data_IF_245599786423
#
_entry.id   IF_245599786423
#
_cell.length_a   1.000
_cell.length_b   1.000
_cell.length_c   1.000
_cell.angle_alpha   90.00
_cell.angle_beta   90.00
_cell.angle_gamma   90.00
#
_symmetry.space_group_name_H-M   'P 1'
#
loop_
_entity.id
_entity.type
_entity.pdbx_description
1 polymer ?
#
# COMPACT_ATOMS: atom_id res chain seq x y z
N UNK A 1 11.13 -53.40 -20.22
CA UNK A 1 9.96 -52.85 -19.43
C UNK A 1 10.89 -51.81 -18.07
N UNK A 2 12.10 -52.16 -17.84
CA UNK A 2 13.13 -51.62 -16.73
C UNK A 2 13.50 -50.00 -17.69
N UNK A 3 13.70 -49.69 -18.79
CA UNK A 3 13.71 -48.56 -19.15
C UNK A 3 12.85 -47.03 -19.08
N UNK A 4 11.65 -47.64 -18.80
CA UNK A 4 10.30 -47.25 -18.56
C UNK A 4 10.17 -46.68 -17.12
N UNK A 5 10.49 -47.84 -16.31
CA UNK A 5 10.52 -47.30 -14.95
C UNK A 5 11.45 -46.55 -14.44
N UNK A 6 12.44 -46.62 -14.80
CA UNK A 6 14.23 -45.95 -14.72
C UNK A 6 13.56 -44.56 -14.63
N UNK A 7 12.95 -44.13 -15.65
CA UNK A 7 12.74 -42.66 -16.56
C UNK A 7 11.82 -42.08 -15.71
N UNK A 8 10.75 -42.53 -14.91
CA UNK A 8 9.61 -42.39 -14.30
C UNK A 8 9.89 -42.07 -12.74
N UNK A 9 11.16 -42.84 -12.32
CA UNK A 9 11.65 -42.48 -10.78
C UNK A 9 12.13 -41.56 -10.86
N UNK A 10 13.36 -41.68 -12.09
CA UNK A 10 14.13 -39.95 -12.21
C UNK A 10 13.58 -38.61 -12.00
N UNK A 11 11.97 -38.81 -12.64
CA UNK A 11 11.11 -37.68 -13.20
C UNK A 11 10.14 -37.60 -11.66
N UNK A 12 10.22 -38.30 -11.12
CA UNK A 12 9.66 -38.48 -9.47
C UNK A 12 10.78 -37.53 -8.79
N UNK A 13 11.41 -38.36 -8.55
CA UNK A 13 12.82 -38.23 -7.29
C UNK A 13 13.17 -36.38 -7.87
N UNK A 14 13.04 -35.85 -9.45
CA UNK A 14 13.59 -34.60 -9.67
C UNK A 14 12.46 -33.53 -9.53
N UNK A 15 11.35 -33.99 -9.42
CA UNK A 15 10.05 -32.98 -8.97
C UNK A 15 10.14 -32.88 -7.29
N UNK A 16 10.01 -34.05 -6.98
CA UNK A 16 10.42 -34.07 -5.75
C UNK A 16 11.30 -33.06 -4.75
N UNK A 17 12.84 -33.01 -5.40
CA UNK A 17 13.98 -32.00 -5.23
C UNK A 17 13.45 -30.66 -5.47
N UNK A 18 12.88 -30.31 -6.66
CA UNK A 18 12.41 -28.77 -7.10
C UNK A 18 11.14 -28.19 -6.02
N UNK A 19 10.23 -29.30 -5.51
CA UNK A 19 9.42 -29.26 -4.40
C UNK A 19 10.26 -29.03 -3.37
N UNK A 20 11.34 -29.62 -2.84
CA UNK A 20 11.75 -29.62 -1.41
C UNK A 20 12.49 -28.35 -1.70
N UNK A 21 13.26 -27.84 -2.61
CA UNK A 21 13.89 -26.98 -2.51
C UNK A 21 13.37 -25.34 -2.46
N UNK A 22 11.73 -25.46 -3.35
CA UNK A 22 10.82 -24.23 -2.47
C UNK A 22 9.90 -24.20 -1.80
N UNK A 23 10.08 -25.20 -1.26
CA UNK A 23 9.21 -25.79 -0.40
C UNK A 23 9.50 -25.97 1.57
N UNK A 24 10.64 -25.90 1.24
CA UNK A 24 11.02 -25.96 2.93
C UNK A 24 11.88 -24.60 3.32
N UNK A 25 12.33 -23.79 2.79
CA UNK A 25 12.72 -22.16 2.64
C UNK A 25 10.78 -21.55 3.09
N UNK A 26 10.16 -21.48 4.23
CA UNK A 26 9.31 -20.11 4.39
C UNK A 26 10.12 -19.07 4.01
N UNK A 27 9.60 -18.77 2.59
CA UNK A 27 9.61 -16.81 2.66
C UNK A 27 9.37 -16.04 3.41
N UNK A 28 10.57 -15.62 4.37
CA UNK A 28 10.09 -14.84 5.30
C UNK A 28 10.79 -12.99 4.52
N UNK A 29 9.70 -12.98 3.20
CA UNK A 29 9.47 -11.84 2.74
C UNK A 29 8.70 -10.75 3.63
N UNK A 30 9.07 -10.38 4.55
CA UNK A 30 7.92 -9.15 4.86
C UNK A 30 8.11 -7.92 4.65
N UNK A 31 7.05 -7.79 3.33
CA UNK A 31 7.30 -6.81 2.27
C UNK A 31 6.03 -6.64 2.28
N UNK A 32 4.99 -6.76 3.48
CA UNK A 32 3.47 -6.65 3.13
C UNK A 32 2.95 -4.83 3.42
N UNK A 33 4.06 -4.53 3.77
CA UNK A 33 3.74 -2.81 3.58
C UNK A 33 5.06 -1.63 2.95
N UNK A 34 5.91 -2.99 2.34
CA UNK A 34 7.33 -2.33 1.63
C UNK A 34 6.77 -1.22 0.50
N UNK A 35 5.29 -1.76 -0.06
CA UNK A 35 4.83 -0.91 -1.03
C UNK A 35 3.59 0.04 -0.38
N UNK A 36 3.33 0.29 0.61
CA UNK A 36 2.50 0.96 1.29
C UNK A 36 2.65 1.90 1.50
N UNK A 37 1.40 3.12 1.62
CA UNK A 37 1.49 4.12 2.34
C UNK A 37 0.56 4.34 3.20
N UNK A 38 0.24 4.62 4.42
CA UNK A 38 -0.52 5.07 5.68
C UNK A 38 -1.03 6.06 5.58
N UNK A 39 -2.21 6.28 5.36
CA UNK A 39 -2.99 7.61 6.12
C UNK A 39 -3.62 7.47 7.50
N UNK A 40 -2.97 8.41 8.68
CA UNK A 40 -4.10 7.65 9.96
C UNK A 40 -4.37 9.18 10.50
N UNK A 41 -5.64 9.69 10.47
CA UNK A 41 -6.15 10.60 10.92
C UNK A 41 -6.30 10.69 12.61
N UNK A 42 -5.66 11.89 12.91
CA UNK A 42 -4.79 12.28 14.16
C UNK A 42 -6.72 12.44 15.13
N UNK A 43 -6.75 11.49 16.74
CA UNK A 43 -7.52 12.02 17.30
C UNK A 43 -7.14 13.22 18.04
N UNK A 44 -6.47 14.20 17.50
CA UNK A 44 -6.32 15.30 19.08
C UNK A 44 -7.52 16.52 18.45
N UNK A 45 -8.63 16.03 19.25
CA UNK A 45 -9.34 16.89 19.11
C UNK A 45 -10.03 17.64 20.47
N UNK A 46 -8.98 17.81 21.45
CA UNK A 46 -9.62 18.12 22.94
C UNK A 46 -8.19 19.20 23.00
N UNK A 47 -7.28 19.09 22.40
CA UNK A 47 -5.63 20.00 22.49
C UNK A 47 -5.81 21.57 22.50
N UNK A 48 -5.02 22.06 22.69
CA UNK A 48 -5.45 24.06 22.95
C UNK A 48 -5.32 24.68 21.42
N UNK A 49 -5.00 23.45 20.23
CA UNK A 49 -5.11 23.72 18.44
C UNK A 49 -5.61 22.72 18.30
N UNK A 50 -7.24 22.07 18.39
CA UNK A 50 -7.61 20.51 18.06
C UNK A 50 -7.05 20.58 16.40
N UNK A 51 -6.56 20.05 16.30
CA UNK A 51 -6.01 19.07 14.80
C UNK A 51 -6.80 17.94 14.13
N UNK A 52 -6.91 17.48 15.25
CA UNK A 52 -7.72 15.91 14.85
C UNK A 52 -9.24 15.70 14.15
N UNK A 53 -9.40 14.98 14.14
CA UNK A 53 -10.66 14.53 13.55
C UNK A 53 -11.82 13.64 14.47
N UNK A 54 -13.20 13.56 14.34
CA UNK A 54 -14.04 12.67 15.27
C UNK A 54 -14.54 12.05 14.32
N UNK A 55 -14.51 10.95 15.17
CA UNK A 55 -14.66 9.59 14.44
C UNK A 55 -15.88 9.47 13.49
N UNK A 56 -17.24 9.88 13.37
CA UNK A 56 -18.03 10.17 13.18
C UNK A 56 -17.76 10.83 11.21
N UNK A 57 -16.69 11.82 11.10
CA UNK A 57 -16.45 12.70 10.37
C UNK A 57 -15.67 11.80 9.71
N UNK A 58 -14.73 10.83 10.07
CA UNK A 58 -13.89 9.89 9.17
C UNK A 58 -14.30 8.52 8.66
N UNK A 59 -16.13 8.14 8.97
CA UNK A 59 -16.86 7.21 8.33
C UNK A 59 -16.82 7.26 7.21
N UNK A 60 -17.20 7.83 6.41
CA UNK A 60 -16.66 8.04 5.36
C UNK A 60 -15.80 8.53 4.20
N UNK A 61 -14.62 7.49 3.87
CA UNK A 61 -13.57 7.95 3.37
C UNK A 61 -13.14 7.92 2.55
N UNK A 62 -13.34 8.93 1.01
CA UNK A 62 -13.54 8.29 -0.30
C UNK A 62 -12.10 8.30 -0.63
N UNK A 63 -11.51 7.71 -1.46
CA UNK A 63 -10.05 7.44 -2.14
C UNK A 63 -10.26 7.53 -3.59
N UNK A 64 -9.42 8.62 -4.65
CA UNK A 64 -9.71 8.58 -5.61
C UNK A 64 -8.41 7.91 -6.23
N UNK A 65 -7.83 7.61 -6.99
CA UNK A 65 -6.93 7.19 -7.99
C UNK A 65 -7.00 7.70 -9.43
N UNK A 66 -5.90 8.36 -9.72
CA UNK A 66 -5.88 8.55 -11.21
C UNK A 66 -4.57 8.69 -11.50
N UNK A 67 -4.00 7.69 -12.96
CA UNK A 67 -3.21 7.59 -13.35
C UNK A 67 -2.17 8.79 -13.70
N UNK A 68 -0.85 8.99 -13.68
CA UNK A 68 -0.10 9.99 -13.68
C UNK A 68 -0.07 10.12 -15.59
N UNK A 69 0.35 9.00 -16.03
CA UNK A 69 0.40 8.87 -17.30
C UNK A 69 -0.96 9.79 -18.46
N UNK A 70 -0.45 10.97 -18.73
CA UNK A 70 -1.28 11.89 -19.24
C UNK A 70 -1.90 11.21 -20.76
N UNK A 71 -0.72 10.17 -21.66
CA UNK A 71 -1.19 9.76 -23.10
C UNK A 71 -2.55 9.25 -23.09
N UNK A 72 -3.22 8.14 -22.79
CA UNK A 72 -4.58 7.32 -22.73
C UNK A 72 -5.70 8.16 -21.64
N UNK A 73 -5.47 9.39 -21.44
CA UNK A 73 -6.90 9.57 -20.68
C UNK A 73 -6.96 8.53 -19.60
N UNK A 74 -6.58 7.66 -19.05
CA UNK A 74 -7.16 6.21 -18.34
C UNK A 74 -7.91 7.71 -16.93
N UNK A 75 -9.39 6.52 -17.01
CA UNK A 75 -10.42 6.95 -15.92
C UNK A 75 -9.53 7.11 -14.51
N UNK A 76 -10.40 7.71 -13.80
CA UNK A 76 -10.27 7.89 -12.21
C UNK A 76 -11.01 6.51 -11.33
N UNK A 77 -10.32 6.15 -10.71
CA UNK A 77 -11.03 4.94 -9.88
C UNK A 77 -11.34 5.22 -8.18
N UNK A 78 -12.79 5.29 -7.72
CA UNK A 78 -12.81 5.36 -6.42
C UNK A 78 -13.92 4.55 -6.01
N UNK A 79 -13.44 4.34 -4.49
CA UNK A 79 -13.53 3.93 -3.95
C UNK A 79 -14.21 4.30 -2.37
N UNK A 80 -14.84 3.67 -2.04
CA UNK A 80 -15.80 4.33 -0.50
C UNK A 80 -14.96 3.06 0.67
N UNK A 81 -14.20 3.89 1.32
CA UNK A 81 -14.08 3.35 2.86
C UNK A 81 -14.96 3.58 3.84
N UNK A 82 -15.79 2.57 4.41
CA UNK A 82 -16.73 2.98 5.55
C UNK A 82 -16.10 2.48 6.69
N UNK A 83 -15.71 3.25 7.62
CA UNK A 83 -14.92 2.85 8.91
C UNK A 83 -16.10 2.70 10.20
N UNK A 84 -15.83 1.82 10.67
CA UNK A 84 -16.77 1.69 12.06
C UNK A 84 -15.84 2.96 13.02
N UNK A 85 -16.66 3.23 14.04
CA UNK A 85 -15.88 4.15 15.12
C UNK A 85 -15.00 3.14 15.43
N UNK A 86 -14.65 1.61 16.30
CA UNK A 86 -14.03 1.18 16.60
C UNK A 86 -12.24 0.80 15.79
N UNK A 87 -12.61 1.18 14.80
CA UNK A 87 -11.62 1.02 13.19
C UNK A 87 -11.05 3.09 13.05
N UNK A 88 -11.40 3.64 13.73
CA UNK A 88 -11.47 5.39 13.83
C UNK A 88 -9.70 5.11 13.81
N UNK A 89 -9.13 4.65 14.30
CA UNK A 89 -7.45 5.28 15.02
C UNK A 89 -6.98 4.31 14.12
N UNK A 90 -6.88 3.46 13.31
CA UNK A 90 -6.21 2.40 12.21
C UNK A 90 -5.99 3.31 10.67
N UNK A 91 -4.71 2.93 10.33
CA UNK A 91 -4.53 3.67 9.68
C UNK A 91 -5.41 3.27 7.91
N UNK A 92 -5.47 4.36 7.42
CA UNK A 92 -5.98 3.62 5.84
C UNK A 92 -4.75 3.62 4.92
N UNK A 93 -4.57 2.07 4.47
CA UNK A 93 -3.29 1.81 3.80
C UNK A 93 -3.63 1.62 2.17
N UNK A 94 -2.97 2.10 1.48
CA UNK A 94 -2.78 2.71 0.14
C UNK A 94 -1.68 1.30 -0.24
N UNK A 95 -1.84 0.03 -0.98
CA UNK A 95 -1.08 -0.07 -1.64
C UNK A 95 -1.19 -0.35 -3.33
N UNK A 96 -0.36 -1.30 -3.37
CA UNK A 96 -1.01 -2.20 -5.43
C UNK A 96 -1.53 -2.27 -5.58
N UNK A 97 -2.21 -2.99 -4.87
CA UNK A 97 -3.33 -4.00 -4.42
C UNK A 97 -4.72 -3.95 -3.24
N UNK A 98 -4.81 -2.60 -2.80
CA UNK A 98 -5.57 -2.61 -1.69
C UNK A 98 -5.64 -0.87 -1.61
N UNK A 99 -6.48 0.07 -1.24
CA UNK A 99 -7.72 -0.74 -1.55
C UNK A 99 -8.33 -0.79 -3.29
N UNK A 100 -7.77 -0.35 -4.17
CA UNK A 100 -8.08 -0.66 -5.67
C UNK A 100 -7.38 -1.84 -6.04
N UNK A 101 -7.60 -2.45 -6.73
CA UNK A 101 -7.40 -3.57 -7.23
C UNK A 101 -6.20 -2.72 -8.33
N UNK A 102 -5.41 -4.04 -8.28
CA UNK A 102 -4.20 -3.86 -9.14
C UNK A 102 -4.96 -3.85 -10.72
N UNK A 103 -3.89 -2.77 -11.50
CA UNK A 103 -4.64 -2.62 -13.15
C UNK A 103 -3.15 -2.67 -13.86
N UNK A 104 -3.04 -3.61 -14.85
CA UNK A 104 -1.92 -4.32 -15.02
C UNK A 104 -0.60 -4.09 -14.30
N UNK A 105 0.55 -3.76 -14.70
CA UNK A 105 1.49 -3.49 -14.23
C UNK A 105 2.01 -1.97 -13.58
N UNK A 106 1.25 -1.17 -13.33
CA UNK A 106 0.89 -0.32 -12.79
C UNK A 106 1.08 -0.46 -10.79
N UNK A 107 2.18 0.38 -10.99
CA UNK A 107 2.44 0.10 -9.52
C UNK A 107 2.26 1.46 -8.39
N UNK A 108 1.76 1.53 -7.22
CA UNK A 108 1.37 2.66 -6.26
C UNK A 108 2.02 3.98 -6.88
N UNK A 109 3.33 4.17 -7.33
CA UNK A 109 3.96 5.71 -7.78
C UNK A 109 3.56 5.83 -8.91
N UNK A 110 2.43 4.99 -9.92
CA UNK A 110 2.09 5.11 -11.61
C UNK A 110 0.79 6.20 -11.28
N UNK A 111 0.48 6.53 -10.35
CA UNK A 111 -0.93 7.13 -9.72
C UNK A 111 -0.58 8.68 -8.60
N UNK A 112 -1.68 9.11 -8.78
CA UNK A 112 -1.66 10.45 -7.92
C UNK A 112 -3.20 9.97 -7.05
N UNK A 113 -3.61 10.41 -6.11
CA UNK A 113 -4.45 9.82 -5.06
C UNK A 113 -5.60 11.03 -4.21
N UNK A 114 -6.38 11.51 -4.00
CA UNK A 114 -7.23 12.16 -3.38
C UNK A 114 -8.10 11.29 -2.56
N UNK A 115 -7.38 11.80 -1.42
CA UNK A 115 -8.39 11.27 -0.28
C UNK A 115 -9.12 12.34 0.37
N UNK A 116 -10.67 12.12 0.18
CA UNK A 116 -11.55 13.24 0.17
C UNK A 116 -12.83 12.94 1.61
N UNK A 117 -13.18 13.30 2.78
CA UNK A 117 -14.31 12.87 3.46
C UNK A 117 -15.30 14.11 3.36
N UNK A 118 -16.43 13.07 2.88
CA UNK A 118 -17.95 13.68 2.59
C UNK A 118 -19.21 12.82 3.14
N UNK A 119 -19.92 12.96 3.41
CA UNK A 119 -21.21 11.97 3.86
C UNK A 119 -21.57 11.20 2.86
N UNK A 120 -21.39 11.96 1.47
CA UNK A 120 -21.83 10.79 0.20
C UNK A 120 -21.09 10.94 -0.78
N UNK A 121 -20.95 10.39 -1.88
CA UNK A 121 -20.23 10.16 -3.24
C UNK A 121 -20.65 11.28 -3.97
N UNK A 122 -22.07 11.21 -3.77
CA UNK A 122 -22.77 12.98 -4.74
C UNK A 122 -22.58 13.83 -4.03
N UNK A 123 -22.04 14.40 -3.06
CA UNK A 123 -22.01 15.11 -1.71
C UNK A 123 -20.98 16.66 -2.81
N UNK A 124 -21.16 17.61 -2.94
CA UNK A 124 -20.74 18.62 -3.60
C UNK A 124 -19.95 19.64 -2.73
N UNK A 125 -19.87 19.29 -1.26
CA UNK A 125 -19.46 20.09 -0.83
C UNK A 125 -18.56 18.73 0.15
N UNK A 126 -17.03 18.83 -0.18
CA UNK A 126 -15.79 17.74 1.14
C UNK A 126 -16.10 18.54 2.19
N UNK A 127 -16.08 18.15 3.51
CA UNK A 127 -15.01 18.46 4.62
C UNK A 127 -13.87 18.69 5.15
N UNK A 128 -13.00 17.63 4.37
CA UNK A 128 -11.28 17.57 4.10
C UNK A 128 -11.22 16.98 2.85
N UNK A 129 -9.64 17.48 2.20
CA UNK A 129 -9.57 17.27 0.99
C UNK A 129 -7.92 17.14 1.16
N UNK A 130 -7.42 15.75 1.32
CA UNK A 130 -5.80 15.27 1.00
C UNK A 130 -5.31 14.90 -0.37
N UNK A 131 -4.33 15.42 -1.00
CA UNK A 131 -4.10 14.43 -2.03
C UNK A 131 -2.46 13.89 -2.08
N UNK A 132 -2.02 13.19 -2.18
CA UNK A 132 -0.93 12.49 -2.68
C UNK A 132 -0.62 12.57 -4.08
N UNK A 133 0.35 13.63 -4.52
CA UNK A 133 0.58 14.27 -5.97
C UNK A 133 1.37 13.08 -6.62
N UNK A 134 2.09 12.42 -5.80
CA UNK A 134 3.19 11.45 -6.40
C UNK A 134 3.64 10.45 -5.13
N UNK A 135 3.92 9.27 -5.96
CA UNK A 135 5.20 8.34 -4.74
C UNK A 135 6.16 8.18 -5.67
N UNK A 136 7.13 8.22 -4.79
CA UNK A 136 8.72 8.04 -5.86
C UNK A 136 8.78 6.64 -5.09
N UNK A 137 8.58 5.63 -5.74
CA UNK A 137 9.25 4.19 -5.10
C UNK A 137 10.63 3.87 -5.50
N UNK A 138 11.97 3.30 -5.20
CA UNK A 138 12.68 2.40 -5.59
C UNK A 138 12.55 1.51 -4.63
N UNK A 139 12.13 0.21 -5.64
CA UNK A 139 12.05 -1.32 -5.05
C UNK A 139 13.23 -1.78 -5.47
N UNK A 140 13.75 -3.03 -4.63
CA UNK A 140 14.70 -3.84 -4.78
C UNK A 140 14.25 -5.22 -5.29
N UNK A 141 14.82 -6.10 -6.08
CA UNK A 141 14.19 -6.73 -6.46
C UNK A 141 15.11 -8.06 -5.72
N UNK A 142 14.97 -8.94 -4.84
CA UNK A 142 15.94 -9.88 -3.97
C UNK A 142 15.88 -11.24 -4.37
N UNK A 143 16.35 -11.84 -5.16
CA UNK A 143 15.78 -13.31 -5.36
C UNK A 143 16.80 -13.98 -4.73
N UNK A 144 16.35 -15.16 -3.71
CA UNK A 144 17.36 -16.01 -2.72
C UNK A 144 16.57 -17.11 -2.79
N UNK A 145 17.15 -18.39 -3.88
CA UNK A 145 16.30 -19.20 -3.90
C UNK A 145 15.42 -19.44 -4.75
N UNK A 146 14.09 -20.05 -4.10
CA UNK A 146 12.68 -19.84 -4.81
C UNK A 146 11.76 -19.06 -4.18
N UNK A 147 12.31 -17.91 -3.39
CA UNK A 147 11.84 -16.70 -3.13
C UNK A 147 12.40 -15.43 -3.27
N UNK A 148 11.22 -14.39 -3.90
CA UNK A 148 11.40 -13.37 -4.57
C UNK A 148 10.96 -12.28 -3.35
N UNK A 149 12.06 -11.42 -3.06
CA UNK A 149 11.02 -10.42 -2.18
C UNK A 149 11.48 -9.14 -2.90
N UNK A 150 10.63 -8.22 -2.48
CA UNK A 150 11.28 -6.60 -2.42
C UNK A 150 11.24 -5.71 -1.60
N UNK A 151 11.90 -5.05 -1.90
CA UNK A 151 13.09 -3.80 -0.58
C UNK A 151 12.34 -2.65 -0.84
N UNK A 152 11.98 -1.90 -0.22
CA UNK A 152 12.22 -0.54 -0.90
C UNK A 152 13.36 -0.10 -0.41
N UNK A 153 14.32 0.80 -1.09
CA UNK A 153 15.07 1.08 -0.52
C UNK A 153 14.67 2.42 -0.42
N UNK A 154 13.83 2.99 -1.09
CA UNK A 154 13.60 4.59 -0.76
C UNK A 154 11.75 5.09 -1.22
N UNK A 155 11.53 5.50 0.01
CA UNK A 155 9.77 5.77 -0.40
C UNK A 155 9.22 6.92 -0.18
N UNK A 156 9.25 8.11 -1.09
CA UNK A 156 9.31 9.63 -0.99
C UNK A 156 7.52 10.05 -1.17
N UNK A 157 6.85 10.28 -0.65
CA UNK A 157 5.45 10.65 -0.64
C UNK A 157 5.09 12.27 -1.01
N UNK A 158 4.56 12.61 -2.30
CA UNK A 158 4.09 13.85 -2.09
C UNK A 158 2.94 14.82 -1.88
N UNK A 159 2.69 15.42 -1.31
CA UNK A 159 1.43 15.38 -0.58
C UNK A 159 0.93 17.15 -0.62
N UNK A 160 -0.47 17.56 -1.08
CA UNK A 160 -1.08 18.89 -1.08
C UNK A 160 -0.21 19.87 -1.97
N UNK A 161 0.90 19.11 -2.78
CA UNK A 161 1.81 20.22 -3.41
C UNK A 161 3.07 20.29 -3.01
N UNK A 162 2.97 20.01 -2.14
CA UNK A 162 4.19 20.52 -0.88
C UNK A 162 5.93 19.83 -1.57
N UNK A 163 6.61 20.57 -2.36
CA UNK A 163 7.75 19.95 -2.64
C UNK A 163 8.67 19.11 -1.77
N UNK A 164 8.77 19.45 -0.25
CA UNK A 164 9.90 18.85 0.41
C UNK A 164 8.40 17.36 0.75
N UNK A 165 8.64 16.14 0.14
CA UNK A 165 8.10 14.68 0.46
C UNK A 165 8.10 14.10 2.06
N UNK A 166 7.66 13.58 2.20
CA UNK A 166 7.42 13.02 3.27
C UNK A 166 8.16 11.72 3.53
N UNK A 167 9.50 11.46 3.83
CA UNK A 167 10.06 10.06 3.66
C UNK A 167 9.62 9.35 4.00
N UNK A 168 8.95 7.85 3.55
CA UNK A 168 8.32 7.07 4.33
C UNK A 168 8.79 6.09 4.05
N UNK A 169 10.55 5.97 3.41
CA UNK A 169 11.27 4.65 3.81
C UNK A 169 10.67 3.86 4.57
N UNK A 170 10.72 2.17 4.27
CA UNK A 170 9.97 1.98 5.26
C UNK A 170 10.94 1.53 6.75
N UNK A 171 11.01 2.21 8.12
CA UNK A 171 11.25 1.64 9.43
C UNK A 171 11.00 0.31 9.45
N UNK A 172 12.11 -0.62 9.80
CA UNK A 172 12.34 -1.72 9.70
C UNK A 172 11.69 -1.78 11.23
N UNK A 173 11.04 -3.00 11.53
CA UNK A 173 10.36 -3.39 13.21
C UNK A 173 11.26 -3.77 13.74
N UNK A 174 10.76 -4.27 14.84
CA UNK A 174 11.64 -4.68 15.62
C UNK A 174 12.36 -5.88 15.08
N UNK A 175 11.91 -6.79 14.43
CA UNK A 175 12.13 -7.93 13.84
C UNK A 175 12.45 -7.67 12.61
N UNK A 176 13.08 -6.48 12.03
CA UNK A 176 13.61 -6.40 10.78
C UNK A 176 12.80 -6.22 9.36
N UNK A 177 11.45 -6.28 10.03
CA UNK A 177 10.59 -6.18 8.84
C UNK A 177 10.21 -5.15 8.05
N UNK A 178 9.33 -4.57 7.33
CA UNK A 178 8.78 -3.48 6.67
C UNK A 178 7.56 -3.12 7.29
N UNK A 179 7.73 -1.99 8.46
CA UNK A 179 6.90 -1.83 9.10
C UNK A 179 5.87 -0.34 8.58
N UNK A 180 4.60 -0.37 9.01
CA UNK A 180 3.44 0.43 8.16
C UNK A 180 3.92 2.02 9.13
N UNK A 181 4.56 2.70 8.21
CA UNK A 181 4.80 4.20 9.15
C UNK A 181 3.49 5.06 8.72
N UNK A 182 2.72 5.61 9.46
CA UNK A 182 1.48 6.27 8.69
C UNK A 182 1.76 7.72 8.72
N UNK A 183 1.60 8.72 7.43
CA UNK A 183 1.26 9.46 7.40
C UNK A 183 0.10 10.47 8.30
N UNK A 184 0.02 10.87 9.19
CA UNK A 184 -0.49 11.78 10.21
C UNK A 184 -1.54 12.83 9.51
N UNK A 185 -2.71 12.46 9.35
CA UNK A 185 -3.68 13.39 8.78
C UNK A 185 -4.29 14.17 9.94
N UNK A 186 -3.97 15.51 9.66
CA UNK A 186 -4.49 17.09 10.27
C UNK A 186 -5.51 17.90 9.77
N UNK A 187 -6.27 18.62 10.21
CA UNK A 187 -7.35 18.63 9.94
C UNK A 187 -6.58 20.76 8.86
N UNK A 188 -5.47 20.73 9.75
CA UNK A 188 -4.80 22.04 9.22
C UNK A 188 -3.57 21.52 8.52
N UNK A 189 -2.95 21.40 7.53
CA UNK A 189 -1.85 21.58 6.94
C UNK A 189 -0.55 22.22 7.54
#
# INVERSE_FOLDING_TARGET
MLRSFVTWFSFLIMATALAACCGSTACECDDQYADAVGLQFSADTTGPNPVGFRAREVQNVYLVRVPLDTTQRPGADTVLLVRPVARYSQPVVINNTTPFAQAGNRKLDSYSYLLYLAPSRTSKVHSFDLRIDSVQLNTVFRAEGCCTCFDNNNKLVYINGNPTPQNQTAPKDSKGSDALRPILVERKP
#
